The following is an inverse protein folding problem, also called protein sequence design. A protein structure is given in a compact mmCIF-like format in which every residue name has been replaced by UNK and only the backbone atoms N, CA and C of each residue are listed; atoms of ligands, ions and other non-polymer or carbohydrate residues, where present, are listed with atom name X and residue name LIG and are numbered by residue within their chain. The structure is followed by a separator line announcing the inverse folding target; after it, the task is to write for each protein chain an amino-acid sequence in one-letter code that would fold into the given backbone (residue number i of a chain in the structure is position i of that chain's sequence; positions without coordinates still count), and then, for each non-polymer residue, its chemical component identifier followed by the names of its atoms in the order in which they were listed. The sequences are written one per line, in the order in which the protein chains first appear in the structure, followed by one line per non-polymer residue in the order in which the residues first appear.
data_IF_144096737925
#
_entry.id   IF_144096737925
#
_cell.length_a   1.000
_cell.length_b   1.000
_cell.length_c   1.000
_cell.angle_alpha   90.00
_cell.angle_beta   90.00
_cell.angle_gamma   90.00
#
_symmetry.space_group_name_H-M   'P 1'
#
loop_
_entity.id
_entity.type
_entity.pdbx_description
1 polymer ?
#
# COMPACT_ATOMS: atom_id res chain seq x y z
N UNK A 1 -21.09 10.80 -15.86
CA UNK A 1 -21.74 9.73 -14.92
C UNK A 1 -20.62 8.58 -15.35
N UNK A 2 -20.61 7.72 -14.57
CA UNK A 2 -19.50 7.27 -14.41
C UNK A 2 -20.26 5.42 -14.56
N UNK A 3 -19.51 4.84 -15.26
CA UNK A 3 -20.49 3.71 -15.36
C UNK A 3 -19.80 2.27 -14.97
N UNK A 4 -19.71 1.06 -14.21
CA UNK A 4 -19.65 -0.04 -14.12
C UNK A 4 -20.15 -1.24 -14.76
N UNK A 5 -19.34 -1.88 -14.91
CA UNK A 5 -19.67 -3.39 -15.73
C UNK A 5 -20.68 -3.96 -13.89
N UNK A 6 -21.64 -4.72 -14.13
CA UNK A 6 -22.46 -5.46 -13.30
C UNK A 6 -21.86 -6.92 -13.01
N UNK A 7 -21.30 -7.09 -13.76
CA UNK A 7 -20.44 -8.38 -13.33
C UNK A 7 -19.06 -8.10 -12.58
N UNK A 8 -18.75 -7.14 -12.79
CA UNK A 8 -17.37 -6.59 -11.58
C UNK A 8 -18.17 -6.56 -10.55
N UNK A 9 -19.56 -5.82 -10.44
CA UNK A 9 -20.21 -5.63 -9.25
C UNK A 9 -20.16 -6.76 -8.35
N UNK A 10 -20.90 -7.61 -9.00
CA UNK A 10 -21.09 -8.96 -8.60
C UNK A 10 -20.57 -9.66 -8.30
N UNK A 11 -19.09 -9.77 -9.07
CA UNK A 11 -17.40 -10.72 -8.65
C UNK A 11 -17.39 -9.79 -6.96
N UNK A 12 -17.37 -8.33 -6.82
CA UNK A 12 -17.00 -7.98 -5.57
C UNK A 12 -17.63 -8.33 -4.51
N UNK A 13 -19.25 -8.68 -5.17
CA UNK A 13 -19.84 -9.29 -3.36
C UNK A 13 -19.74 -10.51 -3.12
N UNK A 14 -18.60 -11.31 -3.62
CA UNK A 14 -18.33 -12.53 -3.00
C UNK A 14 -16.56 -12.45 -2.36
N UNK A 15 -16.34 -10.84 -2.39
CA UNK A 15 -15.16 -10.95 -1.83
C UNK A 15 -14.60 -11.08 -0.58
N UNK A 16 -14.27 -11.79 -0.05
CA UNK A 16 -13.69 -11.96 1.41
C UNK A 16 -13.64 -11.10 1.82
N UNK A 17 -12.87 -9.82 1.89
CA UNK A 17 -12.33 -8.87 2.12
C UNK A 17 -13.58 -7.66 2.67
N UNK A 18 -14.74 -8.15 2.49
CA UNK A 18 -16.10 -7.22 2.63
C UNK A 18 -15.95 -7.71 3.72
N UNK A 19 -16.37 -9.29 4.24
CA UNK A 19 -16.70 -9.31 5.62
C UNK A 19 -15.55 -8.64 6.79
N UNK A 20 -14.00 -8.76 6.60
CA UNK A 20 -13.44 -8.40 7.40
C UNK A 20 -13.63 -6.50 7.25
N UNK A 21 -14.05 -5.94 6.37
CA UNK A 21 -14.24 -4.43 6.59
C UNK A 21 -16.02 -4.72 7.24
N UNK A 22 -16.56 -5.26 7.43
CA UNK A 22 -17.65 -5.60 8.51
C UNK A 22 -17.22 -5.69 10.13
N UNK A 23 -16.57 -6.48 10.07
CA UNK A 23 -15.92 -6.87 11.58
C UNK A 23 -15.20 -5.70 11.92
N UNK A 24 -14.29 -4.65 11.30
CA UNK A 24 -13.29 -3.22 11.20
C UNK A 24 -15.03 -2.58 11.80
N UNK A 25 -15.87 -2.41 11.14
CA UNK A 25 -16.76 -1.16 11.53
C UNK A 25 -17.41 -1.76 12.39
N UNK A 26 -17.96 -3.08 13.09
CA UNK A 26 -18.49 -3.58 14.24
C UNK A 26 -17.43 -3.39 15.16
N UNK A 27 -16.40 -3.88 14.94
CA UNK A 27 -14.91 -3.68 16.29
C UNK A 27 -15.09 -1.35 16.46
N UNK A 28 -15.15 -0.80 15.26
CA UNK A 28 -15.26 0.50 15.27
C UNK A 28 -16.00 0.84 16.44
N UNK A 29 -17.53 0.07 16.13
CA UNK A 29 -18.94 0.80 17.54
C UNK A 29 -18.32 0.85 18.29
N UNK A 30 -17.84 -0.68 18.74
CA UNK A 30 -18.08 -1.39 20.28
C UNK A 30 -16.99 -0.38 20.57
N UNK A 31 -15.91 -0.04 20.15
CA UNK A 31 -14.34 1.32 20.54
C UNK A 31 -15.44 2.17 21.28
N UNK A 32 -16.01 2.65 20.08
CA UNK A 32 -16.60 4.14 19.80
C UNK A 32 -17.64 4.47 21.07
N UNK A 33 -18.40 3.47 21.58
CA UNK A 33 -19.54 2.63 22.47
C UNK A 33 -18.86 2.69 23.94
N UNK A 34 -17.51 2.29 23.56
CA UNK A 34 -16.55 1.70 25.65
C UNK A 34 -16.44 3.50 25.75
N UNK A 35 -15.90 3.87 24.88
CA UNK A 35 -15.54 5.31 24.85
C UNK A 35 -16.70 6.35 25.59
N UNK A 36 -17.22 6.56 25.07
CA UNK A 36 -18.69 7.31 25.04
C UNK A 36 -19.06 7.05 26.54
N UNK A 37 -19.10 5.59 27.16
CA UNK A 37 -19.66 5.06 28.55
C UNK A 37 -18.27 5.82 29.10
N UNK A 38 -17.37 6.89 28.97
CA UNK A 38 -16.28 6.62 29.43
C UNK A 38 -15.56 4.95 30.42
N UNK A 39 -15.68 4.50 29.68
CA UNK A 39 -15.08 2.73 30.48
C UNK A 39 -13.37 2.92 29.44
N UNK A 40 -12.83 3.19 29.97
CA UNK A 40 -11.21 3.28 29.58
C UNK A 40 -10.99 1.89 29.82
N UNK A 41 -11.27 0.92 30.65
CA UNK A 41 -10.00 -0.13 30.86
C UNK A 41 -10.79 -1.39 29.68
N UNK A 42 -11.80 -1.20 28.98
CA UNK A 42 -12.86 -1.09 28.23
C UNK A 42 -11.98 -1.09 26.89
N UNK A 43 -12.11 0.11 26.82
CA UNK A 43 -11.48 0.36 25.41
C UNK A 43 -10.13 0.06 24.55
N UNK A 44 -9.07 -0.11 26.00
CA UNK A 44 -7.59 0.07 25.78
C UNK A 44 -8.10 -1.45 25.45
N UNK A 45 -8.53 -2.30 26.30
CA UNK A 45 -8.31 -3.67 26.03
C UNK A 45 -9.24 -4.11 24.45
N UNK A 46 -9.76 -3.62 23.82
CA UNK A 46 -10.21 -3.17 22.54
C UNK A 46 -9.53 -3.18 21.53
N UNK A 47 -9.01 -1.84 21.79
CA UNK A 47 -7.47 -1.34 21.22
C UNK A 47 -6.61 -2.17 20.92
N UNK A 48 -6.07 -3.42 22.00
CA UNK A 48 -5.26 -4.29 21.78
C UNK A 48 -5.60 -5.37 20.68
N UNK A 49 -7.12 -5.63 20.46
CA UNK A 49 -7.69 -6.33 19.85
C UNK A 49 -8.28 -5.99 18.39
N UNK A 50 -7.50 -4.95 17.97
CA UNK A 50 -8.03 -4.27 16.67
C UNK A 50 -7.93 -5.61 15.80
N UNK A 51 -8.99 -5.63 14.72
CA UNK A 51 -8.30 -6.49 13.94
C UNK A 51 -7.81 -5.91 12.64
N UNK A 52 -7.07 -6.25 12.04
CA UNK A 52 -6.19 -6.37 10.84
C UNK A 52 -6.76 -7.12 9.60
N UNK A 53 -6.45 -7.20 7.99
CA UNK A 53 -6.45 -7.53 6.98
C UNK A 53 -4.64 -7.55 6.17
N UNK A 54 -4.80 -8.34 5.16
CA UNK A 54 -3.75 -8.64 4.02
C UNK A 54 -4.36 -8.66 2.76
N UNK A 55 -3.64 -8.05 1.82
CA UNK A 55 -4.52 -8.49 0.71
C UNK A 55 -3.94 -9.69 -0.10
N UNK A 56 -2.91 -10.48 0.38
CA UNK A 56 -2.18 -11.40 -0.14
C UNK A 56 -2.82 -12.19 -1.34
N UNK A 57 -3.79 -12.68 -0.96
CA UNK A 57 -4.82 -13.40 -2.14
C UNK A 57 -5.08 -12.45 -2.92
N UNK A 58 -5.21 -11.17 -3.02
CA UNK A 58 -5.67 -10.16 -3.82
C UNK A 58 -4.44 -10.68 -4.77
N UNK A 59 -3.37 -9.92 -4.40
CA UNK A 59 -2.01 -9.56 -5.18
C UNK A 59 -1.20 -11.06 -6.08
N UNK A 60 -2.02 -12.08 -5.57
CA UNK A 60 -1.70 -13.33 -6.27
C UNK A 60 -2.65 -13.56 -7.14
N UNK A 61 -4.10 -13.38 -7.08
CA UNK A 61 -5.09 -13.36 -7.84
C UNK A 61 -4.67 -12.26 -8.97
N UNK A 62 -4.70 -10.95 -8.87
CA UNK A 62 -3.87 -10.15 -9.83
C UNK A 62 -2.86 -10.59 -10.29
N UNK A 63 -1.91 -10.84 -9.86
CA UNK A 63 -0.60 -10.96 -10.77
C UNK A 63 0.08 -12.32 -10.45
N UNK A 64 -0.93 -13.44 -11.26
CA UNK A 64 -0.55 -14.97 -11.04
C UNK A 64 0.73 -15.06 -11.28
N UNK A 65 1.61 -14.35 -12.07
CA UNK A 65 3.44 -14.26 -12.07
C UNK A 65 4.25 -12.98 -11.86
N UNK A 66 5.15 -13.73 -11.20
CA UNK A 66 6.41 -12.69 -11.01
C UNK A 66 6.47 -11.79 -12.51
N UNK A 67 6.59 -12.03 -13.28
CA UNK A 67 7.02 -11.03 -14.64
C UNK A 67 5.39 -9.80 -14.71
N UNK A 68 4.38 -10.94 -14.67
CA UNK A 68 2.86 -9.35 -14.51
C UNK A 68 3.44 -8.77 -13.33
N UNK A 69 3.90 -8.99 -12.19
CA UNK A 69 3.94 -7.95 -10.93
C UNK A 69 5.05 -7.03 -11.23
N UNK A 70 5.99 -7.47 -11.88
CA UNK A 70 7.00 -6.69 -12.40
C UNK A 70 6.70 -5.13 -13.22
N UNK A 71 5.46 -5.53 -14.20
CA UNK A 71 4.93 -4.75 -15.58
C UNK A 71 4.57 -3.53 -14.48
N UNK A 72 3.52 -3.63 -13.46
CA UNK A 72 3.10 -2.92 -12.91
C UNK A 72 4.17 -1.89 -12.21
N UNK A 73 4.98 -2.75 -11.44
CA UNK A 73 5.82 -2.11 -10.46
C UNK A 73 6.37 -0.91 -10.47
N UNK A 74 6.38 -0.56 -11.65
CA UNK A 74 6.91 1.24 -12.32
C UNK A 74 6.18 2.07 -11.47
N UNK A 75 4.61 2.37 -11.84
CA UNK A 75 3.38 3.14 -10.99
C UNK A 75 3.72 3.04 -9.45
N UNK A 76 3.57 1.77 -8.74
CA UNK A 76 4.02 1.39 -7.67
C UNK A 76 5.19 2.27 -7.02
N UNK A 77 6.58 2.55 -7.61
CA UNK A 77 7.90 2.77 -7.23
C UNK A 77 7.39 3.84 -7.08
N UNK A 78 6.96 4.87 -8.15
CA UNK A 78 6.77 6.46 -8.40
C UNK A 78 6.12 6.92 -6.87
N UNK A 79 5.15 6.12 -6.69
CA UNK A 79 4.57 6.51 -5.64
C UNK A 79 5.06 6.47 -4.05
N UNK A 80 6.22 5.04 -3.91
CA UNK A 80 6.56 5.18 -2.86
C UNK A 80 7.50 6.38 -2.77
N UNK A 81 8.27 6.11 -3.73
CA UNK A 81 9.53 7.80 -3.87
C UNK A 81 8.86 8.84 -3.48
N UNK A 82 7.45 9.06 -4.27
CA UNK A 82 7.30 10.21 -3.69
C UNK A 82 6.70 10.56 -1.59
N UNK A 83 6.26 9.38 -1.12
CA UNK A 83 5.82 9.43 0.56
C UNK A 83 7.49 9.20 0.94
N UNK A 84 8.40 8.46 0.40
CA UNK A 84 9.47 8.43 1.13
C UNK A 84 10.29 9.96 1.60
N UNK A 85 9.84 10.52 0.12
CA UNK A 85 10.32 12.51 0.01
C UNK A 85 9.51 13.38 1.05
N UNK A 86 8.53 12.86 0.98
CA UNK A 86 7.86 13.40 1.80
C UNK A 86 7.75 14.06 3.14
N UNK A 87 7.57 15.08 4.05
CA UNK A 87 7.68 15.42 5.35
C UNK A 87 6.41 14.92 6.26
N UNK A 88 6.91 14.87 7.59
CA UNK A 88 5.79 14.08 8.55
C UNK A 88 5.07 15.21 8.82
N UNK A 89 4.01 16.01 8.15
CA UNK A 89 3.38 16.68 8.70
C UNK A 89 2.26 16.54 9.13
N UNK A 90 2.02 16.68 10.23
CA UNK A 90 0.64 16.60 10.89
C UNK A 90 -0.98 16.48 10.42
N UNK A 91 -0.55 18.00 9.51
CA UNK A 91 -1.69 18.28 8.92
C UNK A 91 -2.40 17.61 7.48
N UNK A 92 -1.42 16.85 7.31
CA UNK A 92 -2.00 15.73 5.85
C UNK A 92 -2.83 14.53 6.45
N UNK A 93 -2.51 14.19 7.72
CA UNK A 93 -3.33 12.65 8.64
C UNK A 93 -2.47 11.70 7.66
N UNK A 94 -1.11 12.06 7.63
CA UNK A 94 -0.22 10.69 6.84
C UNK A 94 0.33 10.47 7.70
N UNK A 95 0.09 8.93 8.12
CA UNK A 95 0.52 8.47 9.50
C UNK A 95 2.49 8.12 9.56
N UNK A 96 2.73 8.38 10.17
CA UNK A 96 4.73 8.54 10.27
C UNK A 96 5.13 7.24 9.88
N UNK A 97 4.23 6.06 10.75
CA UNK A 97 4.83 4.91 10.06
C UNK A 97 4.42 4.24 8.41
N UNK A 98 4.04 5.12 7.89
CA UNK A 98 4.01 4.67 6.45
C UNK A 98 5.04 5.35 5.33
N UNK A 99 5.01 6.34 6.27
CA UNK A 99 6.41 7.48 5.15
C UNK A 99 7.94 6.79 5.30
N UNK A 100 7.89 6.10 7.08
CA UNK A 100 9.53 5.38 7.02
C UNK A 100 8.96 3.78 6.31
N UNK A 101 7.75 3.23 6.27
CA UNK A 101 8.34 2.48 5.65
C UNK A 101 8.19 2.27 4.03
N UNK A 102 8.05 3.50 3.74
CA UNK A 102 8.26 3.97 1.82
C UNK A 102 9.67 4.23 2.09
N UNK A 103 10.05 5.13 2.53
CA UNK A 103 11.64 5.07 3.01
C UNK A 103 12.71 3.88 3.13
N UNK A 104 12.12 3.20 3.58
CA UNK A 104 12.63 1.89 4.12
C UNK A 104 12.96 0.52 2.46
N UNK A 105 11.35 0.78 2.00
CA UNK A 105 11.57 0.16 0.83
C UNK A 105 11.89 0.67 -0.41
N UNK A 106 12.02 1.92 -0.79
CA UNK A 106 12.97 2.78 -1.59
C UNK A 106 14.79 2.77 -1.54
N UNK A 107 14.90 2.58 -0.03
CA UNK A 107 16.42 2.06 0.11
C UNK A 107 16.66 0.93 -0.75
N UNK A 108 15.98 -0.08 -0.08
CA UNK A 108 16.02 -1.39 -0.06
C UNK A 108 15.92 -2.16 -1.62
N UNK A 109 15.19 -1.29 -2.27
CA UNK A 109 15.42 -0.86 -3.99
C UNK A 109 16.22 -0.58 -4.62
N UNK A 110 16.91 0.67 -3.98
CA UNK A 110 18.12 1.55 -5.14
C UNK A 110 18.82 0.52 -4.58
N UNK A 111 19.34 -0.40 -3.18
CA UNK A 111 20.65 -1.08 -3.01
C UNK A 111 20.44 -2.19 -3.69
N UNK A 112 19.09 -2.82 -4.19
CA UNK A 112 19.00 -4.13 -5.25
C UNK A 112 19.35 -4.03 -6.06
N UNK A 113 19.24 -2.34 -7.33
CA UNK A 113 19.57 -2.32 -8.29
C UNK A 113 21.00 -1.82 -8.47
N UNK A 114 21.56 -1.51 -7.28
CA UNK A 114 23.01 -1.19 -7.21
C UNK A 114 23.89 -2.20 -6.91
N UNK A 115 23.58 -2.96 -6.01
CA UNK A 115 24.27 -4.35 -6.17
C UNK A 115 24.13 -5.36 -7.19
N UNK A 116 22.55 -5.31 -7.81
CA UNK A 116 22.71 -6.29 -9.38
C UNK A 116 23.29 -5.58 -10.79
N UNK A 117 23.86 -4.65 -10.04
CA UNK A 117 24.76 -3.66 -11.30
C UNK A 117 23.21 -3.58 -12.79
N UNK A 118 21.94 -3.66 -12.52
CA UNK A 118 20.86 -3.23 -13.14
C UNK A 118 20.39 -2.19 -13.87
N UNK A 119 20.70 -0.95 -13.37
CA UNK A 119 20.87 0.73 -14.23
C UNK A 119 21.12 0.71 -15.37
N UNK A 120 20.20 0.99 -16.27
CA UNK A 120 20.89 1.31 -17.84
C UNK A 120 20.56 2.94 -18.55
N UNK A 121 19.71 3.50 -17.79
CA UNK A 121 19.62 5.07 -18.58
C UNK A 121 19.51 5.99 -16.92
N UNK A 122 19.62 6.73 -16.90
CA UNK A 122 19.33 8.24 -15.88
C UNK A 122 19.11 9.00 -16.97
N UNK A 123 18.19 10.19 -16.47
CA UNK A 123 17.70 11.28 -16.81
C UNK A 123 17.61 12.06 -16.05
N UNK A 124 18.09 13.29 -16.02
CA UNK A 124 17.94 14.52 -15.00
C UNK A 124 16.91 15.68 -15.59
N UNK A 125 15.31 15.91 -14.86
CA UNK A 125 15.21 17.14 -14.82
C UNK A 125 14.91 18.26 -14.34
N UNK A 126 14.28 19.27 -14.45
CA UNK A 126 13.73 20.27 -13.26
C UNK A 126 13.20 19.87 -12.08
N UNK A 127 12.08 18.43 -12.59
CA UNK A 127 11.23 17.77 -11.56
C UNK A 127 12.07 16.70 -11.10
N UNK A 128 13.40 16.41 -11.18
CA UNK A 128 13.53 15.15 -10.50
C UNK A 128 14.79 14.18 -11.73
N UNK A 129 15.36 13.12 -10.95
CA UNK A 129 16.25 12.54 -11.44
C UNK A 129 15.05 11.16 -11.72
N UNK A 130 15.22 10.91 -13.26
CA UNK A 130 14.41 9.37 -13.79
C UNK A 130 15.61 8.41 -13.93
N UNK A 131 15.32 7.03 -13.54
CA UNK A 131 15.94 5.90 -13.92
C UNK A 131 15.65 4.62 -14.24
N UNK A 132 15.68 4.19 -15.54
CA UNK A 132 15.57 3.13 -15.81
C UNK A 132 16.36 1.64 -15.86
N UNK A 133 15.55 0.55 -15.00
CA UNK A 133 16.69 -0.38 -14.81
C UNK A 133 16.14 -1.52 -15.59
N UNK A 134 16.77 -2.62 -15.29
CA UNK A 134 16.26 -3.92 -16.15
C UNK A 134 16.29 -4.94 -15.43
N UNK A 135 15.28 -5.58 -14.47
CA UNK A 135 15.32 -6.70 -13.98
C UNK A 135 14.02 -7.58 -14.52
N UNK A 136 15.17 -8.93 -14.84
CA UNK A 136 14.69 -10.46 -15.20
C UNK A 136 14.23 -9.57 -16.87
N UNK A 137 15.07 -8.76 -17.39
CA UNK A 137 14.33 -8.83 -18.80
C UNK A 137 12.88 -7.58 -18.67
N UNK A 138 12.58 -7.25 -17.98
CA UNK A 138 11.38 -6.24 -17.78
C UNK A 138 12.26 -4.65 -17.57
N UNK A 139 12.14 -3.43 -18.18
CA UNK A 139 12.02 -2.34 -18.34
C UNK A 139 11.26 -1.52 -17.26
N UNK A 140 12.37 -1.28 -16.14
CA UNK A 140 11.37 -0.05 -15.21
C UNK A 140 11.86 1.06 -15.14
N UNK A 141 10.77 2.06 -15.22
CA UNK A 141 11.46 3.47 -15.19
C UNK A 141 11.82 4.38 -13.64
#
# INVERSE_FOLDING_TARGET
MTYYHVKDIAFLQHEPLLEKFKDIKAYNKKVNKARAKNNNPLAERLLSRKPDYTLDRLIRERYPGFIDALRDLDDCLTMVHLFAILPAVESKNIQVKRIYNCRRLSHEWQVYISRTHRLRKTFTSVKGIYYQADVKGQKIT
#
